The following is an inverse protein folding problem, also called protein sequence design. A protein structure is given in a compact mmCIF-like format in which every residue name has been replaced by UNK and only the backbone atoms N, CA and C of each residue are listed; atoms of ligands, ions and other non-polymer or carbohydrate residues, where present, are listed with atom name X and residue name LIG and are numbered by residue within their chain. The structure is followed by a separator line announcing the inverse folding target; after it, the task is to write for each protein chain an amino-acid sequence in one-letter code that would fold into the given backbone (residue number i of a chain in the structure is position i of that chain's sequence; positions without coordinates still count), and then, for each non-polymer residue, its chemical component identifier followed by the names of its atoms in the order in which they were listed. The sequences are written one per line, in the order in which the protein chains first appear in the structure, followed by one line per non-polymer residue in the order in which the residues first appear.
data_IF_288523154566
#
_entry.id   IF_288523154566
#
_cell.length_a   1.000
_cell.length_b   1.000
_cell.length_c   1.000
_cell.angle_alpha   90.00
_cell.angle_beta   90.00
_cell.angle_gamma   90.00
#
_symmetry.space_group_name_H-M   'P 1'
#
loop_
_entity.id
_entity.type
_entity.pdbx_description
1 polymer ?
#
# COMPACT_ATOMS: atom_id res chain seq x y z
N UNK A 1 42.90 1.30 23.52
CA UNK A 1 41.79 0.04 23.50
C UNK A 1 40.62 0.43 23.35
N UNK A 2 39.81 1.11 24.73
CA UNK A 2 38.55 1.46 24.37
C UNK A 2 37.82 2.64 23.97
N UNK A 3 38.53 3.07 23.10
CA UNK A 3 38.44 4.23 21.79
C UNK A 3 38.58 3.79 20.29
N UNK A 4 39.20 2.81 20.43
CA UNK A 4 39.02 2.39 19.07
C UNK A 4 37.96 1.34 19.02
N UNK A 5 37.72 0.38 19.91
CA UNK A 5 36.51 0.08 20.20
C UNK A 5 35.23 0.77 20.12
N UNK A 6 34.89 1.72 20.61
CA UNK A 6 34.08 2.42 20.40
C UNK A 6 33.50 2.85 18.80
N UNK A 7 34.91 3.29 18.19
CA UNK A 7 34.88 3.69 17.16
C UNK A 7 34.40 2.64 15.69
N UNK A 8 35.07 1.80 15.99
CA UNK A 8 34.55 0.52 15.08
C UNK A 8 33.24 0.09 15.32
N UNK A 9 32.63 -0.01 16.84
CA UNK A 9 31.49 -0.36 16.80
C UNK A 9 30.64 0.73 16.53
N UNK A 10 30.91 2.22 16.43
CA UNK A 10 29.98 2.67 15.54
C UNK A 10 29.97 2.87 14.22
N UNK A 11 31.03 2.90 13.53
CA UNK A 11 31.18 2.61 12.20
C UNK A 11 30.43 1.17 11.93
N UNK A 12 30.23 0.49 12.42
CA UNK A 12 29.60 -1.04 12.38
C UNK A 12 28.08 -0.98 12.47
N UNK A 13 27.57 0.16 13.55
CA UNK A 13 26.69 0.71 13.84
C UNK A 13 26.05 1.70 12.21
N UNK A 14 27.24 2.46 12.01
CA UNK A 14 26.87 3.20 10.86
C UNK A 14 26.54 2.64 9.11
N UNK A 15 27.54 1.35 9.40
CA UNK A 15 27.45 0.55 8.45
C UNK A 15 26.38 -0.08 8.41
N UNK A 16 25.53 -0.17 9.10
CA UNK A 16 23.84 -0.67 9.36
C UNK A 16 23.07 0.49 9.26
N UNK A 17 23.21 1.75 9.05
CA UNK A 17 22.47 2.64 8.71
C UNK A 17 22.74 3.07 6.74
N UNK A 18 23.63 2.52 6.56
CA UNK A 18 24.31 3.19 5.02
C UNK A 18 23.60 2.20 3.76
N UNK A 19 23.20 1.16 4.38
CA UNK A 19 22.71 0.60 2.68
C UNK A 19 21.02 0.53 3.11
N UNK A 20 20.49 1.05 2.39
CA UNK A 20 18.66 0.83 2.21
C UNK A 20 18.33 -0.82 2.25
N UNK A 21 17.63 -0.96 2.39
CA UNK A 21 17.01 -2.74 2.57
C UNK A 21 16.89 -3.15 1.20
N UNK A 22 17.04 -3.85 0.60
CA UNK A 22 16.72 -4.12 -0.62
C UNK A 22 15.25 -5.03 -0.58
N UNK A 23 14.39 -4.99 -1.75
CA UNK A 23 13.43 -5.69 -2.18
C UNK A 23 13.29 -7.33 -1.16
N UNK A 24 14.36 -7.97 -1.93
CA UNK A 24 14.22 -9.51 -1.43
C UNK A 24 14.79 -9.30 -0.16
N UNK A 25 15.49 -8.52 0.79
CA UNK A 25 15.25 -8.49 2.04
C UNK A 25 14.05 -8.22 2.65
N UNK A 26 13.43 -7.33 2.21
CA UNK A 26 11.84 -6.91 2.61
C UNK A 26 11.21 -7.94 2.54
N UNK A 27 11.05 -8.68 1.41
CA UNK A 27 10.06 -9.78 1.45
C UNK A 27 10.39 -10.85 2.08
N UNK A 28 11.61 -11.65 2.23
CA UNK A 28 12.00 -12.71 3.15
C UNK A 28 11.55 -12.11 4.54
N UNK A 29 11.62 -10.97 4.77
CA UNK A 29 11.23 -9.97 6.42
C UNK A 29 9.53 -9.99 6.53
N UNK A 30 8.84 -10.09 5.39
CA UNK A 30 7.36 -9.44 5.25
C UNK A 30 6.98 -11.57 5.27
N UNK A 31 7.28 -12.36 4.38
CA UNK A 31 6.87 -13.36 4.22
C UNK A 31 6.10 -14.48 5.37
N UNK A 32 6.38 -14.44 6.75
CA UNK A 32 6.18 -15.07 7.65
C UNK A 32 4.82 -14.61 8.09
N UNK A 33 4.17 -13.25 7.67
CA UNK A 33 3.29 -12.41 7.48
C UNK A 33 1.99 -12.36 6.45
N UNK A 34 2.98 -13.00 5.68
CA UNK A 34 1.59 -12.95 4.38
C UNK A 34 1.03 -13.83 3.95
N UNK A 35 2.05 -15.09 5.11
CA UNK A 35 0.64 -16.01 5.23
C UNK A 35 0.51 -17.04 3.75
N UNK A 36 0.97 -16.35 2.54
CA UNK A 36 0.41 -17.44 0.97
C UNK A 36 -0.27 -16.97 0.48
N UNK A 37 -1.19 -15.64 0.99
CA UNK A 37 -1.52 -14.72 0.17
C UNK A 37 -1.48 -14.15 -1.13
N UNK A 38 -2.30 -13.83 -1.82
CA UNK A 38 -1.58 -13.29 -3.12
C UNK A 38 -1.72 -11.65 -2.98
N UNK A 39 -0.30 -11.20 -2.21
CA UNK A 39 -0.13 -9.73 -1.99
C UNK A 39 0.57 -9.17 -3.41
N UNK A 40 -0.21 -8.11 -3.68
CA UNK A 40 0.68 -7.25 -4.68
C UNK A 40 1.89 -6.50 -3.94
N UNK A 41 2.71 -5.64 -4.73
CA UNK A 41 3.90 -5.25 -4.18
C UNK A 41 3.99 -3.96 -4.74
N UNK A 42 4.37 -2.84 -3.95
CA UNK A 42 5.23 -1.82 -4.77
C UNK A 42 6.02 -1.80 -5.37
N UNK A 43 6.34 -1.32 -6.53
CA UNK A 43 7.42 -1.31 -7.77
C UNK A 43 8.34 -0.51 -6.51
N UNK A 44 8.77 0.24 -5.80
CA UNK A 44 10.10 0.63 -4.85
C UNK A 44 9.13 0.97 -3.34
N UNK A 45 10.12 1.54 -2.46
CA UNK A 45 9.65 1.72 -1.33
C UNK A 45 8.99 3.01 -1.17
N UNK A 46 7.79 3.38 -0.76
CA UNK A 46 6.91 4.47 -0.54
C UNK A 46 7.36 5.28 0.65
N UNK A 47 7.71 6.27 0.20
CA UNK A 47 7.95 7.79 1.74
C UNK A 47 6.64 7.93 2.27
N UNK A 48 6.87 7.42 3.60
CA UNK A 48 5.20 7.78 4.54
C UNK A 48 5.75 7.97 5.78
N UNK A 49 5.80 9.43 6.03
CA UNK A 49 6.12 10.56 6.79
C UNK A 49 7.50 10.85 6.63
N UNK A 50 8.28 10.32 7.90
CA UNK A 50 9.88 10.17 8.25
C UNK A 50 10.65 9.28 7.28
N UNK A 51 9.81 7.97 7.04
CA UNK A 51 10.45 6.79 6.59
C UNK A 51 9.92 6.59 5.55
N UNK A 52 10.51 5.41 4.75
CA UNK A 52 10.18 4.78 3.74
C UNK A 52 9.72 2.95 3.54
N UNK A 53 9.02 2.52 2.82
CA UNK A 53 8.52 1.59 3.26
C UNK A 53 8.15 0.40 2.16
N UNK A 54 8.91 -1.09 2.28
CA UNK A 54 8.54 -2.14 1.03
C UNK A 54 7.36 -1.98 2.03
N UNK A 55 6.16 -2.17 0.86
CA UNK A 55 4.25 -2.68 1.11
C UNK A 55 4.65 -3.64 0.17
N UNK A 56 3.55 -4.62 1.36
CA UNK A 56 3.02 -5.68 0.78
C UNK A 56 1.54 -5.60 1.27
N UNK A 57 0.30 -5.51 0.43
CA UNK A 57 -0.85 -5.85 0.41
C UNK A 57 -1.64 -6.34 -0.48
N UNK A 58 -2.86 -6.89 0.09
CA UNK A 58 -4.01 -7.96 -0.88
C UNK A 58 -4.93 -6.75 -1.40
N UNK A 59 -5.03 -6.99 -2.78
CA UNK A 59 -5.58 -6.17 -4.00
C UNK A 59 -6.88 -5.42 -2.98
N UNK A 60 -7.56 -4.14 -3.43
CA UNK A 60 -8.72 -3.79 -2.96
C UNK A 60 -9.68 -3.82 -4.12
N UNK A 61 -9.52 -3.96 -5.10
CA UNK A 61 -10.74 -4.39 -5.86
C UNK A 61 -10.31 -5.42 -6.80
N UNK A 62 -11.24 -6.13 -7.47
CA UNK A 62 -12.42 -5.92 -7.27
C UNK A 62 -12.48 -6.68 -5.30
N UNK A 63 -13.57 -6.51 -4.72
CA UNK A 63 -13.42 -6.99 -3.64
C UNK A 63 -13.21 -8.18 -2.80
N UNK A 64 -11.31 -8.13 -2.33
CA UNK A 64 -11.03 -9.30 -1.55
C UNK A 64 -11.58 -9.73 -0.16
N UNK A 65 -11.94 -10.80 0.09
CA UNK A 65 -12.69 -11.05 1.96
C UNK A 65 -11.16 -11.10 2.33
N UNK A 66 -10.11 -11.40 2.43
CA UNK A 66 -8.78 -11.47 3.54
C UNK A 66 -8.31 -9.47 2.62
N UNK A 67 -8.18 -9.21 3.71
CA UNK A 67 -7.57 -7.76 3.97
C UNK A 67 -6.10 -7.51 4.93
N UNK A 68 -5.52 -7.29 4.11
CA UNK A 68 -3.51 -7.62 4.51
C UNK A 68 -2.79 -6.68 3.86
N UNK A 69 -2.38 -5.96 4.89
CA UNK A 69 -1.48 -5.17 4.99
C UNK A 69 0.13 -5.37 5.80
N UNK A 70 1.36 -5.70 5.27
CA UNK A 70 2.52 -5.77 5.86
C UNK A 70 3.79 -4.75 5.07
N UNK A 71 4.47 -4.36 5.66
CA UNK A 71 5.40 -2.97 5.69
C UNK A 71 6.50 -3.63 5.87
N UNK A 72 7.85 -3.35 5.54
CA UNK A 72 9.25 -3.04 6.41
C UNK A 72 9.77 -1.88 5.45
N UNK A 73 10.36 -1.39 7.10
CA UNK A 73 10.82 -0.52 6.61
C UNK A 73 12.40 -0.31 5.90
N UNK A 74 12.89 0.58 5.19
CA UNK A 74 13.62 0.41 4.32
C UNK A 74 15.12 1.01 5.02
N UNK A 75 14.51 1.65 5.83
CA UNK A 75 16.18 2.28 6.84
C UNK A 75 16.20 1.17 7.86
N UNK A 76 15.19 1.00 8.83
CA UNK A 76 15.52 0.37 9.77
C UNK A 76 15.55 -1.22 9.42
N UNK A 77 14.79 -1.47 8.03
CA UNK A 77 14.99 -3.30 7.68
C UNK A 77 13.65 -4.02 8.68
N UNK A 78 12.92 -3.65 9.53
CA UNK A 78 12.37 -4.32 10.53
C UNK A 78 10.79 -4.35 9.56
N UNK A 79 9.95 -5.24 10.29
CA UNK A 79 8.50 -4.99 9.65
C UNK A 79 7.80 -4.43 10.99
N UNK A 80 7.09 -3.29 10.51
CA UNK A 80 6.41 -1.99 10.88
C UNK A 80 5.22 -3.12 11.62
N UNK A 81 5.46 -2.55 13.36
CA UNK A 81 4.38 -3.58 14.40
C UNK A 81 3.54 -2.65 15.02
N UNK A 82 3.76 -0.65 15.04
CA UNK A 82 3.43 -0.19 15.78
C UNK A 82 2.03 0.36 14.74
N UNK A 83 0.85 0.24 15.59
CA UNK A 83 -0.57 0.11 14.47
C UNK A 83 -0.59 1.90 14.05
N UNK A 84 0.24 2.32 14.48
CA UNK A 84 -0.37 4.39 14.04
C UNK A 84 0.39 4.36 13.08
N UNK A 85 1.83 4.07 12.97
CA UNK A 85 2.66 3.70 11.37
C UNK A 85 2.11 3.00 10.83
N UNK A 86 1.15 1.31 10.99
CA UNK A 86 0.53 0.70 9.97
C UNK A 86 -0.19 1.13 9.45
N UNK A 87 -0.98 1.72 10.29
CA UNK A 87 -2.26 2.34 9.68
C UNK A 87 -2.05 3.72 8.64
N UNK A 88 -1.17 4.42 8.83
CA UNK A 88 -1.04 5.30 8.25
C UNK A 88 -0.19 4.62 6.53
N UNK A 89 0.56 3.75 6.70
CA UNK A 89 1.39 3.09 5.59
C UNK A 89 -0.18 2.50 5.10
N UNK A 90 -0.94 1.52 5.77
CA UNK A 90 -2.45 0.81 4.99
C UNK A 90 -3.07 2.18 4.74
N UNK A 91 -3.39 2.88 5.04
CA UNK A 91 -3.85 4.12 4.15
C UNK A 91 -3.43 4.59 2.70
N UNK A 92 -1.93 4.12 2.90
CA UNK A 92 -1.19 5.30 1.66
C UNK A 92 -1.29 3.50 0.76
N UNK A 93 -0.88 2.45 1.17
CA UNK A 93 -1.36 0.95 0.40
C UNK A 93 -2.98 1.53 -0.37
N UNK A 94 -3.70 1.74 0.39
CA UNK A 94 -5.39 1.96 -0.28
C UNK A 94 -5.20 2.74 -1.17
N UNK A 95 -4.53 3.90 -1.07
CA UNK A 95 -4.71 4.75 -2.03
C UNK A 95 -4.30 4.59 -3.37
N UNK A 96 -2.83 3.59 -3.20
CA UNK A 96 -2.16 3.05 -4.30
C UNK A 96 -2.50 2.21 -4.74
N UNK A 97 -3.80 1.24 -4.07
CA UNK A 97 -4.30 0.22 -4.50
C UNK A 97 -5.56 0.96 -5.76
N UNK A 98 -6.02 1.84 -4.83
CA UNK A 98 -7.55 2.70 -6.20
C UNK A 98 -6.55 2.68 -7.16
N UNK A 99 -5.41 3.79 -7.62
CA UNK A 99 -4.67 3.58 -8.81
C UNK A 99 -4.41 2.25 -9.95
N UNK A 100 -3.90 1.42 -8.71
CA UNK A 100 -3.10 0.00 -9.83
C UNK A 100 -3.95 -0.84 -9.75
N UNK A 101 -5.05 -0.81 -9.24
CA UNK A 101 -6.12 -1.99 -9.13
C UNK A 101 -7.37 -1.65 -9.95
N UNK A 102 -7.53 -0.61 -10.03
CA UNK A 102 -8.82 -0.26 -10.31
C UNK A 102 -8.85 1.00 -11.91
N UNK A 103 -8.08 2.36 -11.84
CA UNK A 103 -7.95 3.16 -12.39
C UNK A 103 -6.39 2.45 -13.67
N UNK A 104 -5.62 2.28 -13.33
CA UNK A 104 -4.68 1.52 -15.07
C UNK A 104 -5.03 0.74 -15.35
N UNK A 105 -5.28 -0.44 -14.95
CA UNK A 105 -6.09 -1.51 -15.76
C UNK A 105 -7.56 -1.11 -16.28
N UNK A 106 -8.62 -0.22 -15.67
CA UNK A 106 -9.83 0.28 -16.48
C UNK A 106 -9.00 1.21 -18.02
N UNK A 107 -7.55 1.29 -17.49
CA UNK A 107 -7.84 2.90 -18.63
C UNK A 107 -8.05 4.29 -18.65
N UNK A 108 -7.88 4.46 -17.26
CA UNK A 108 -8.37 5.52 -17.03
C UNK A 108 -7.44 6.09 -16.15
N UNK A 109 -5.75 6.15 -16.69
CA UNK A 109 -4.80 6.73 -15.99
C UNK A 109 -4.48 8.20 -17.24
N UNK A 110 -4.22 9.19 -16.22
CA UNK A 110 -4.09 10.58 -17.00
C UNK A 110 -3.43 10.37 -18.32
N UNK A 111 -2.12 9.80 -18.81
CA UNK A 111 -1.31 9.59 -19.72
C UNK A 111 -2.53 8.77 -20.78
N UNK A 112 -3.50 8.18 -20.41
CA UNK A 112 -4.13 7.53 -21.70
C UNK A 112 -5.44 8.28 -21.60
N UNK A 113 -5.85 8.95 -20.40
CA UNK A 113 -7.23 10.54 -20.68
C UNK A 113 -6.74 11.65 -21.46
N UNK A 114 -5.55 12.19 -20.85
CA UNK A 114 -5.28 13.36 -21.26
C UNK A 114 -4.98 14.06 -22.70
N UNK A 115 -4.30 12.57 -23.48
CA UNK A 115 -4.26 12.78 -24.95
C UNK A 115 -5.56 12.72 -25.88
N UNK A 116 -6.51 11.80 -25.66
CA UNK A 116 -7.97 11.93 -25.82
C UNK A 116 -8.42 13.23 -26.05
N UNK A 117 -8.67 13.66 -25.13
CA UNK A 117 -9.19 14.57 -24.56
C UNK A 117 -8.84 16.12 -25.13
N UNK A 118 -7.45 16.02 -25.30
CA UNK A 118 -6.79 17.35 -26.04
C UNK A 118 -7.46 17.37 -27.64
N UNK A 119 -7.56 16.08 -28.17
CA UNK A 119 -8.16 16.02 -29.35
C UNK A 119 -9.29 16.26 -29.84
N UNK A 120 -10.40 15.67 -28.52
CA UNK A 120 -11.76 16.55 -28.63
C UNK A 120 -11.98 17.55 -28.58
N UNK A 121 -11.32 18.67 -27.69
CA UNK A 121 -10.98 19.81 -28.01
C UNK A 121 -10.74 20.55 -28.68
N UNK A 122 -10.00 20.61 -29.55
CA UNK A 122 -9.50 20.76 -31.06
C UNK A 122 -10.88 20.71 -31.75
N UNK A 123 -11.34 19.51 -32.01
CA UNK A 123 -12.34 19.13 -33.00
C UNK A 123 -14.21 20.09 -32.32
N UNK A 124 -13.81 20.15 -31.20
CA UNK A 124 -14.95 21.38 -30.56
C UNK A 124 -14.69 22.63 -31.15
N UNK A 125 -13.66 23.35 -30.97
CA UNK A 125 -13.35 24.65 -31.44
C UNK A 125 -13.43 24.26 -33.28
N UNK A 126 -13.61 23.22 -33.88
CA UNK A 126 -13.30 23.18 -35.07
C UNK A 126 -15.35 23.33 -35.48
N UNK A 127 -15.82 22.79 -34.66
CA UNK A 127 -17.28 22.63 -34.73
C UNK A 127 -17.77 23.79 -34.60
N UNK A 128 -17.34 24.88 -33.78
CA UNK A 128 -17.83 26.62 -33.53
C UNK A 128 -17.66 26.69 -34.67
N UNK A 129 -16.49 26.61 -35.51
CA UNK A 129 -16.09 27.55 -36.75
C UNK A 129 -17.34 26.86 -37.70
N UNK A 130 -17.34 25.26 -37.88
CA UNK A 130 -18.56 25.15 -39.15
C UNK A 130 -19.85 25.61 -38.80
N UNK A 131 -20.37 25.48 -37.31
CA UNK A 131 -21.49 26.13 -37.15
C UNK A 131 -22.05 27.34 -37.44
N UNK A 132 -20.61 28.67 -36.90
CA UNK A 132 -20.68 29.47 -37.59
C UNK A 132 -21.43 30.00 -38.70
N UNK A 133 -20.23 29.13 -39.86
CA UNK A 133 -20.34 29.13 -41.49
C UNK A 133 -21.67 28.50 -41.78
N UNK A 134 -22.07 27.52 -41.19
CA UNK A 134 -23.20 26.80 -41.51
C UNK A 134 -24.32 28.01 -40.89
N UNK A 135 -24.74 28.71 -39.95
CA UNK A 135 -25.57 29.19 -39.72
C UNK A 135 -25.39 31.04 -40.74
N UNK A 136 -24.53 31.15 -40.66
CA UNK A 136 -24.68 32.27 -41.96
C UNK A 136 -24.92 32.57 -43.22
N UNK A 137 -24.62 30.84 -43.80
CA UNK A 137 -25.12 30.40 -45.02
C UNK A 137 -26.54 29.82 -44.77
N UNK A 138 -27.42 29.62 -43.84
CA UNK A 138 -28.31 29.27 -43.62
C UNK A 138 -29.59 30.28 -43.35
N UNK A 139 -28.95 31.18 -42.42
CA UNK A 139 -29.85 32.40 -42.50
C UNK A 139 -30.21 33.16 -43.23
N UNK A 140 -28.59 33.37 -44.70
CA UNK A 140 -28.78 34.18 -45.90
C UNK A 140 -29.99 33.51 -46.81
N UNK A 141 -30.32 32.46 -46.69
CA UNK A 141 -31.52 31.80 -47.08
C UNK A 141 -32.91 31.04 -46.68
N UNK A 142 -32.54 30.90 -45.42
CA UNK A 142 -33.32 30.12 -44.34
C UNK A 142 -33.17 30.81 -43.38
N UNK A 143 -34.00 32.39 -43.13
CA UNK A 143 -34.15 32.84 -41.72
C UNK A 143 -35.17 32.63 -40.69
N UNK A 144 -36.13 31.57 -41.23
CA UNK A 144 -36.54 31.04 -39.83
C UNK A 144 -35.99 29.22 -39.57
N UNK A 145 -34.99 29.11 -39.84
CA UNK A 145 -34.09 28.10 -39.10
C UNK A 145 -33.44 28.75 -37.95
N UNK A 146 -33.41 28.34 -36.88
CA UNK A 146 -32.52 29.01 -35.69
C UNK A 146 -31.76 27.89 -35.42
N UNK A 147 -30.54 27.98 -35.00
CA UNK A 147 -29.66 27.06 -34.97
C UNK A 147 -28.98 27.67 -33.14
N UNK A 148 -29.26 29.17 -32.47
CA UNK A 148 -29.07 29.71 -31.61
C UNK A 148 -29.09 28.84 -30.17
N UNK A 149 -29.71 27.61 -29.74
CA UNK A 149 -29.48 26.75 -28.84
C UNK A 149 -28.70 25.46 -29.33
N UNK A 150 -27.85 25.31 -30.36
CA UNK A 150 -27.01 24.33 -30.51
C UNK A 150 -25.46 25.21 -30.52
N UNK A 151 -25.54 26.55 -30.84
CA UNK A 151 -24.72 27.85 -30.40
C UNK A 151 -23.90 27.75 -28.97
N UNK A 152 -25.52 27.87 -28.57
CA UNK A 152 -25.30 28.23 -26.60
C UNK A 152 -24.50 26.77 -25.99
N UNK A 153 -24.98 25.31 -26.39
CA UNK A 153 -25.06 24.39 -25.80
C UNK A 153 -23.19 24.27 -26.25
N UNK A 154 -22.96 24.34 -27.76
CA UNK A 154 -21.73 24.21 -27.90
C UNK A 154 -20.54 25.03 -27.26
N UNK A 155 -20.92 26.50 -26.94
CA UNK A 155 -20.47 27.37 -26.31
C UNK A 155 -20.34 26.88 -24.68
N UNK A 156 -21.19 26.30 -24.19
CA UNK A 156 -20.93 25.74 -22.86
C UNK A 156 -20.30 24.45 -22.71
N UNK A 157 -20.33 23.36 -23.68
CA UNK A 157 -19.67 22.19 -24.01
C UNK A 157 -17.60 22.82 -24.24
N UNK A 158 -17.44 24.17 -25.21
CA UNK A 158 -16.19 24.02 -24.91
C UNK A 158 -15.91 24.38 -23.86
N UNK A 159 -16.52 25.45 -23.00
CA UNK A 159 -16.11 25.82 -21.76
C UNK A 159 -15.88 24.69 -20.88
N UNK A 160 -17.05 23.74 -20.88
CA UNK A 160 -16.68 22.28 -19.93
C UNK A 160 -15.24 21.53 -20.11
N UNK A 161 -15.07 21.61 -21.54
CA UNK A 161 -13.73 21.08 -22.00
C UNK A 161 -12.21 21.75 -21.53
N UNK A 162 -12.42 23.00 -21.81
CA UNK A 162 -11.47 23.41 -21.38
C UNK A 162 -11.09 23.20 -19.66
N UNK A 163 -12.40 23.68 -19.00
CA UNK A 163 -11.82 23.20 -17.38
C UNK A 163 -11.97 21.97 -17.39
N UNK A 164 -12.24 21.09 -18.35
CA UNK A 164 -11.90 19.55 -17.94
C UNK A 164 -10.67 19.07 -18.29
N UNK A 165 -10.21 20.08 -19.60
CA UNK A 165 -8.60 19.59 -19.85
C UNK A 165 -7.40 19.72 -19.08
N UNK A 166 -7.57 20.97 -18.47
CA UNK A 166 -7.08 21.68 -17.57
C UNK A 166 -6.91 21.00 -16.68
N UNK A 167 -7.67 20.27 -16.06
CA UNK A 167 -7.92 19.57 -15.26
C UNK A 167 -6.73 18.28 -15.32
N UNK A 168 -6.96 17.77 -16.88
CA UNK A 168 -6.32 16.17 -17.03
C UNK A 168 -5.00 16.89 -17.44
N UNK A 169 -4.48 17.61 -17.58
CA UNK A 169 -3.18 18.19 -17.72
C UNK A 169 -2.47 18.48 -17.04
N UNK A 170 -2.84 19.35 -15.18
CA UNK A 170 -2.45 19.23 -14.21
C UNK A 170 -2.79 17.46 -13.29
N UNK A 171 -3.16 17.28 -13.15
CA UNK A 171 -3.72 15.25 -12.93
C UNK A 171 -2.22 14.85 -13.79
N UNK A 172 -1.98 14.59 -14.89
CA UNK A 172 -0.82 14.32 -16.14
C UNK A 172 0.74 14.50 -15.09
N UNK A 173 0.79 16.11 -14.45
CA UNK A 173 1.70 16.79 -14.74
C UNK A 173 2.02 15.80 -12.41
N UNK A 174 0.71 15.85 -12.00
CA UNK A 174 1.06 15.43 -10.70
C UNK A 174 1.01 13.96 -10.69
N UNK A 175 0.89 13.33 -11.61
CA UNK A 175 1.07 11.73 -12.23
C UNK A 175 2.90 11.50 -12.18
N UNK A 176 3.45 12.52 -12.76
CA UNK A 176 4.78 12.62 -12.84
C UNK A 176 5.81 13.04 -11.55
N UNK A 177 5.15 14.05 -10.85
CA UNK A 177 5.54 13.88 -9.46
C UNK A 177 5.38 12.75 -8.66
N UNK A 178 4.33 12.13 -8.53
CA UNK A 178 4.27 11.05 -7.70
C UNK A 178 5.28 10.25 -7.92
N UNK A 179 5.40 9.52 -9.97
CA UNK A 179 6.23 8.83 -9.98
C UNK A 179 7.43 9.29 -9.82
N UNK A 180 8.17 10.30 -9.81
CA UNK A 180 9.33 10.77 -9.47
C UNK A 180 9.92 10.57 -7.40
N UNK A 181 9.23 11.49 -6.86
CA UNK A 181 9.16 11.22 -5.38
C UNK A 181 8.54 10.29 -4.64
N UNK A 182 7.46 9.49 -5.63
CA UNK A 182 6.90 8.26 -4.65
C UNK A 182 6.68 7.77 -3.33
N UNK A 183 5.87 9.03 -2.99
CA UNK A 183 5.60 9.39 -1.50
C UNK A 183 4.15 9.64 -1.25
N UNK A 184 3.75 9.05 -0.09
CA UNK A 184 2.24 9.30 0.42
C UNK A 184 1.47 10.73 0.17
N UNK A 185 2.06 11.94 0.33
CA UNK A 185 1.58 13.07 0.22
C UNK A 185 1.46 13.22 -1.46
N UNK A 186 2.21 12.75 -2.50
CA UNK A 186 1.96 12.94 -4.00
C UNK A 186 0.91 12.04 -4.12
N UNK A 187 1.11 10.72 -3.85
CA UNK A 187 -0.02 9.83 -3.76
C UNK A 187 -1.78 10.26 -3.45
N UNK A 188 -1.75 10.91 -2.29
CA UNK A 188 -3.08 11.54 -1.99
C UNK A 188 -3.12 12.95 -3.27
N UNK A 189 -2.45 13.34 -3.57
CA UNK A 189 -2.41 14.53 -3.96
C UNK A 189 -2.89 13.70 -5.91
N UNK A 190 -2.74 12.68 -6.12
CA UNK A 190 -2.66 12.22 -7.37
C UNK A 190 -4.45 11.60 -7.33
N UNK A 191 -4.80 11.08 -6.47
CA UNK A 191 -5.76 10.16 -5.68
C UNK A 191 -6.98 11.57 -5.56
N UNK A 192 -6.63 12.80 -5.28
CA UNK A 192 -7.49 14.28 -5.08
C UNK A 192 -7.83 14.36 -6.80
N UNK A 193 -6.67 14.43 -7.78
CA UNK A 193 -6.96 14.70 -9.05
C UNK A 193 -7.91 14.20 -9.92
N UNK A 194 -7.42 12.14 -9.67
CA UNK A 194 -8.12 11.19 -10.34
C UNK A 194 -9.78 11.60 -10.14
N UNK A 195 -10.08 11.85 -8.79
CA UNK A 195 -11.88 12.23 -8.27
C UNK A 195 -12.05 13.49 -8.69
N UNK A 196 -11.55 14.49 -8.88
CA UNK A 196 -12.05 15.43 -9.33
C UNK A 196 -12.14 15.75 -10.63
N UNK A 197 -11.58 14.99 -11.33
CA UNK A 197 -10.73 15.05 -13.28
C UNK A 197 -12.31 14.17 -13.57
N UNK A 198 -12.15 13.01 -12.81
CA UNK A 198 -13.52 11.54 -13.36
C UNK A 198 -15.02 12.83 -12.74
N UNK A 199 -14.76 13.76 -11.94
CA UNK A 199 -16.04 14.33 -11.19
C UNK A 199 -16.60 15.60 -12.99
N UNK A 200 -15.31 16.16 -13.45
CA UNK A 200 -15.49 17.15 -14.09
C UNK A 200 -15.98 16.85 -15.12
N UNK A 201 -15.39 15.35 -16.04
CA UNK A 201 -15.58 14.52 -16.74
C UNK A 201 -16.98 14.35 -16.92
N UNK A 202 -17.91 13.40 -15.74
CA UNK A 202 -19.47 13.22 -15.36
C UNK A 202 -20.15 14.86 -15.65
N UNK A 203 -19.75 15.48 -15.47
CA UNK A 203 -19.83 17.09 -15.57
C UNK A 203 -20.35 17.68 -17.24
N UNK A 204 -18.72 17.17 -17.63
CA UNK A 204 -18.33 17.32 -19.20
C UNK A 204 -19.33 16.86 -19.92
N UNK A 205 -19.61 15.19 -19.76
CA UNK A 205 -20.67 14.78 -20.58
C UNK A 205 -22.12 15.14 -20.46
N UNK A 206 -22.65 15.46 -19.23
CA UNK A 206 -23.69 15.91 -19.06
C UNK A 206 -24.06 16.76 -20.24
N UNK A 207 -23.44 18.04 -20.37
CA UNK A 207 -23.18 19.44 -21.37
C UNK A 207 -23.16 18.32 -22.58
N UNK A 208 -22.07 17.64 -22.98
CA UNK A 208 -21.80 16.88 -24.52
C UNK A 208 -23.66 16.04 -24.91
N UNK A 209 -23.91 16.03 -23.96
CA UNK A 209 -25.98 15.09 -24.10
C UNK A 209 -26.65 15.99 -24.98
N UNK A 210 -26.63 17.67 -23.80
CA UNK A 210 -27.76 18.48 -23.98
C UNK A 210 -27.28 18.91 -25.58
N UNK A 211 -25.83 19.24 -25.89
CA UNK A 211 -25.54 19.47 -27.26
C UNK A 211 -25.78 18.46 -28.41
N UNK A 212 -25.89 16.92 -28.53
CA UNK A 212 -26.32 16.43 -29.23
C UNK A 212 -27.87 16.26 -28.79
N UNK A 213 -28.42 16.87 -28.02
CA UNK A 213 -30.26 16.96 -28.30
C UNK A 213 -30.16 17.97 -28.73
N UNK A 214 -29.79 19.40 -29.43
CA UNK A 214 -29.92 20.15 -29.57
C UNK A 214 -29.61 20.04 -31.24
N UNK A 215 -28.32 19.18 -31.26
CA UNK A 215 -28.40 19.15 -32.60
C UNK A 215 -29.47 18.06 -33.26
N UNK A 216 -30.23 17.15 -32.64
CA UNK A 216 -31.26 16.33 -32.95
C UNK A 216 -32.48 17.07 -33.51
N UNK A 217 -32.34 18.01 -32.51
CA UNK A 217 -33.61 19.13 -32.34
C UNK A 217 -33.75 20.03 -33.84
N UNK A 218 -32.04 19.99 -34.18
CA UNK A 218 -32.05 21.43 -35.37
C UNK A 218 -32.49 20.43 -36.59
N UNK A 219 -31.74 19.29 -36.33
CA UNK A 219 -32.00 18.15 -37.71
C UNK A 219 -32.96 17.52 -37.80
N UNK A 220 -34.40 17.93 -36.59
CA UNK A 220 -36.15 17.62 -36.94
C UNK A 220 -36.45 18.96 -37.14
N UNK A 221 -36.18 19.99 -37.52
CA UNK A 221 -36.28 21.45 -37.58
C UNK A 221 -35.87 21.22 -39.20
N UNK A 222 -34.91 20.93 -39.44
CA UNK A 222 -34.76 20.85 -41.09
C UNK A 222 -35.67 19.74 -42.02
N UNK A 223 -35.41 18.63 -41.37
CA UNK A 223 -36.12 17.70 -41.89
C UNK A 223 -37.29 17.57 -41.90
N UNK A 224 -38.35 18.71 -41.36
CA UNK A 224 -39.77 19.09 -41.37
C UNK A 224 -39.89 20.61 -41.79
N UNK A 225 -39.00 21.13 -42.65
CA UNK A 225 -38.86 22.43 -43.35
C UNK A 225 -39.29 21.92 -44.51
N UNK A 226 -39.89 22.87 -45.41
CA UNK A 226 -39.83 23.29 -46.97
C UNK A 226 -38.92 22.86 -47.49
N UNK A 227 -37.37 22.83 -47.11
CA UNK A 227 -36.47 22.97 -47.94
C UNK A 227 -35.98 21.55 -48.36
N UNK A 228 -36.32 21.82 -50.16
CA UNK A 228 -36.08 20.57 -50.70
C UNK A 228 -34.67 20.36 -51.20
N UNK A 229 -33.93 18.95 -51.23
CA UNK A 229 -33.11 18.68 -51.76
C UNK A 229 -32.21 19.53 -52.67
N UNK A 230 -31.34 19.78 -52.86
CA UNK A 230 -29.56 18.89 -52.26
C UNK A 230 -29.57 19.60 -50.95
N UNK A 231 -30.34 21.13 -50.45
CA UNK A 231 -30.37 22.09 -49.57
C UNK A 231 -30.31 21.27 -47.99
N UNK A 232 -31.41 20.92 -48.28
CA UNK A 232 -31.99 19.97 -46.90
C UNK A 232 -30.86 18.57 -46.53
N UNK A 233 -30.83 18.57 -47.12
CA UNK A 233 -29.41 16.69 -46.92
C UNK A 233 -28.13 17.73 -46.83
N UNK A 234 -28.15 18.69 -46.83
CA UNK A 234 -26.40 18.91 -46.99
C UNK A 234 -26.43 19.84 -45.43
N UNK A 235 -27.73 20.55 -44.65
CA UNK A 235 -27.68 20.90 -43.79
C UNK A 235 -27.81 19.53 -42.94
N UNK A 236 -28.80 18.98 -43.01
CA UNK A 236 -28.72 17.90 -42.24
C UNK A 236 -27.11 17.39 -41.73
N UNK A 237 -26.76 16.90 -43.02
CA UNK A 237 -25.26 16.62 -43.21
C UNK A 237 -24.11 16.98 -42.04
N UNK A 238 -24.37 18.58 -42.47
CA UNK A 238 -23.54 19.04 -41.89
C UNK A 238 -23.35 19.43 -40.41
N UNK A 239 -24.84 19.46 -39.87
CA UNK A 239 -25.26 18.86 -38.56
C UNK A 239 -24.94 17.54 -37.89
N UNK A 240 -25.02 16.95 -38.48
CA UNK A 240 -24.92 15.45 -38.02
C UNK A 240 -23.08 15.08 -37.92
N UNK A 241 -22.06 15.72 -39.14
CA UNK A 241 -20.82 15.82 -38.36
C UNK A 241 -20.06 16.65 -37.54
N UNK A 242 -21.32 17.50 -37.02
CA UNK A 242 -20.27 18.78 -35.52
C UNK A 242 -20.73 17.46 -34.74
N UNK A 243 -21.16 16.34 -34.48
CA UNK A 243 -21.58 15.68 -33.22
C UNK A 243 -20.22 14.55 -33.38
N UNK A 244 -19.04 14.55 -34.27
CA UNK A 244 -17.98 14.00 -34.15
C UNK A 244 -17.14 14.61 -33.76
N UNK A 245 -16.90 14.30 -32.10
CA UNK A 245 -15.59 14.91 -32.02
C UNK A 245 -14.66 13.97 -31.23
N UNK A 246 -14.41 12.56 -31.62
CA UNK A 246 -13.61 11.61 -31.09
C UNK A 246 -13.82 11.30 -29.57
N UNK A 247 -15.06 11.88 -28.66
CA UNK A 247 -14.67 11.11 -27.62
C UNK A 247 -16.10 10.09 -27.34
N UNK A 248 -16.65 9.55 -28.75
CA UNK A 248 -18.01 8.15 -28.56
C UNK A 248 -17.18 7.20 -27.61
N UNK A 249 -15.85 6.73 -27.70
CA UNK A 249 -15.40 5.74 -27.11
C UNK A 249 -15.51 6.06 -25.63
N UNK A 250 -15.04 7.07 -25.34
CA UNK A 250 -14.49 7.45 -24.14
C UNK A 250 -16.38 7.74 -23.26
N UNK A 251 -16.85 8.53 -24.15
CA UNK A 251 -18.42 8.11 -23.55
C UNK A 251 -19.36 7.16 -23.33
N UNK A 252 -19.38 6.15 -24.38
CA UNK A 252 -19.85 4.98 -23.65
C UNK A 252 -19.26 4.34 -22.91
N UNK A 253 -17.57 4.50 -22.71
CA UNK A 253 -17.12 3.64 -21.45
C UNK A 253 -17.29 4.14 -19.87
N UNK A 254 -17.25 5.79 -19.92
CA UNK A 254 -17.97 6.71 -19.00
C UNK A 254 -19.64 6.08 -18.65
N UNK A 255 -20.46 6.26 -19.91
CA UNK A 255 -21.78 5.90 -18.87
C UNK A 255 -22.20 4.47 -18.81
N UNK A 256 -21.33 3.56 -19.22
CA UNK A 256 -21.82 2.37 -18.49
C UNK A 256 -20.54 2.03 -17.26
N UNK A 257 -20.04 2.49 -16.81
CA UNK A 257 -18.72 2.25 -15.92
C UNK A 257 -18.75 3.10 -14.46
N UNK A 258 -19.17 4.37 -14.95
CA UNK A 258 -18.99 5.68 -14.05
C UNK A 258 -18.00 6.13 -12.84
N UNK A 259 -16.90 5.52 -13.44
CA UNK A 259 -15.74 5.53 -12.74
C UNK A 259 -15.60 6.55 -11.33
N UNK A 260 -16.73 7.60 -11.58
CA UNK A 260 -17.09 8.83 -10.50
C UNK A 260 -17.13 7.98 -9.05
N UNK A 261 -18.49 7.51 -9.27
CA UNK A 261 -19.12 6.89 -8.93
C UNK A 261 -18.40 5.61 -7.94
N UNK A 262 -18.17 4.72 -9.01
CA UNK A 262 -16.85 3.03 -8.45
C UNK A 262 -15.77 3.86 -7.34
N UNK A 263 -15.18 5.19 -7.76
CA UNK A 263 -14.11 5.18 -7.00
C UNK A 263 -14.64 6.18 -5.24
N UNK A 264 -15.65 7.04 -5.42
CA UNK A 264 -16.21 7.35 -4.16
C UNK A 264 -17.37 6.18 -3.42
N UNK A 265 -17.37 5.18 -3.56
CA UNK A 265 -17.86 3.85 -3.44
C UNK A 265 -16.48 3.44 -2.52
N UNK A 266 -15.19 3.21 -3.43
CA UNK A 266 -14.01 2.43 -3.13
C UNK A 266 -12.94 3.63 -1.79
N UNK A 267 -13.31 4.85 -1.87
CA UNK A 267 -12.95 5.93 -0.39
C UNK A 267 -14.06 5.52 0.68
N UNK A 268 -15.31 5.21 0.77
CA UNK A 268 -16.09 5.01 1.65
C UNK A 268 -15.81 3.52 2.26
N UNK A 269 -15.18 2.82 1.64
CA UNK A 269 -14.87 1.48 2.48
C UNK A 269 -12.67 1.58 2.84
N UNK A 270 -12.23 2.78 2.53
CA UNK A 270 -10.94 3.02 3.10
C UNK A 270 -10.35 2.46 4.51
N UNK A 271 -11.45 3.67 5.47
CA UNK A 271 -11.42 3.13 6.52
C UNK A 271 -11.59 1.87 7.40
N UNK A 272 -12.29 0.83 6.36
CA UNK A 272 -12.99 -0.40 6.75
C UNK A 272 -11.45 -1.20 6.89
N UNK A 273 -11.33 -0.77 5.65
CA UNK A 273 -10.25 -1.81 4.60
C UNK A 273 -8.51 -1.66 5.91
N UNK A 274 -8.26 -0.52 5.82
CA UNK A 274 -7.23 -0.15 6.70
C UNK A 274 -7.29 -0.74 8.11
N UNK A 275 -8.01 -0.82 8.78
CA UNK A 275 -8.64 -1.38 10.13
C UNK A 275 -8.61 -2.65 9.80
N UNK A 276 -9.26 -3.58 9.21
CA UNK A 276 -9.21 -5.04 9.33
C UNK A 276 -7.84 -5.47 8.53
N UNK A 277 -7.00 -5.23 8.00
CA UNK A 277 -5.71 -4.97 7.46
C UNK A 277 -4.66 -5.06 8.60
N UNK A 278 -5.05 -3.78 9.31
CA UNK A 278 -4.10 -3.89 10.25
C UNK A 278 -4.16 -4.67 11.42
N UNK A 279 -5.32 -5.21 11.57
CA UNK A 279 -6.19 -6.18 12.89
C UNK A 279 -5.19 -7.96 12.11
N UNK A 280 -5.94 -7.86 10.72
CA UNK A 280 -4.55 -8.87 10.35
C UNK A 280 -3.64 -9.20 10.69
N UNK A 281 -2.90 -7.80 10.28
CA UNK A 281 -1.20 -7.86 10.24
C UNK A 281 -1.06 -8.08 11.92
N UNK A 282 -1.34 -7.13 12.94
CA UNK A 282 -1.46 -8.03 14.33
C UNK A 282 -1.78 -8.94 14.86
N UNK A 283 -2.92 -9.74 14.57
CA UNK A 283 -2.84 -11.40 15.00
C UNK A 283 -1.90 -11.85 14.40
N UNK A 284 -0.86 -12.13 13.15
CA UNK A 284 0.14 -12.66 12.61
C UNK A 284 1.30 -12.30 13.30
N UNK A 285 1.37 -11.06 13.32
CA UNK A 285 2.52 -11.19 13.86
C UNK A 285 2.50 -11.34 15.54
N UNK A 286 1.53 -10.90 16.08
CA UNK A 286 1.78 -11.77 17.61
C UNK A 286 1.64 -13.21 18.20
N UNK A 287 0.92 -13.21 16.86
CA UNK A 287 0.67 -15.13 17.02
C UNK A 287 2.38 -15.73 16.71
N UNK A 288 2.90 -15.25 15.52
CA UNK A 288 4.44 -15.67 15.50
C UNK A 288 5.24 -15.24 16.52
N UNK A 289 5.24 -14.12 16.98
CA UNK A 289 6.90 -13.76 18.25
C UNK A 289 5.88 -14.70 19.46
N UNK A 290 4.87 -15.01 19.34
CA UNK A 290 3.94 -15.74 21.08
C UNK A 290 4.72 -17.05 20.67
N UNK A 291 4.66 -17.39 19.36
CA UNK A 291 5.00 -19.12 19.35
C UNK A 291 5.88 -19.15 19.28
N UNK A 292 6.99 -18.59 18.73
CA UNK A 292 8.38 -18.75 19.02
C UNK A 292 9.12 -18.63 20.26
N UNK A 293 8.52 -17.19 20.83
CA UNK A 293 8.36 -17.52 22.38
C UNK A 293 8.23 -18.43 23.53
N UNK A 294 6.94 -19.00 23.10
CA UNK A 294 7.04 -20.26 23.84
C UNK A 294 7.25 -21.43 23.67
N UNK A 295 7.58 -21.32 22.10
CA UNK A 295 8.69 -22.76 21.90
C UNK A 295 9.98 -22.90 22.42
N UNK A 296 10.53 -21.47 22.63
CA UNK A 296 11.48 -21.68 23.27
C UNK A 296 11.44 -21.81 25.13
N UNK A 297 10.80 -21.49 25.62
CA UNK A 297 10.19 -21.61 26.87
C UNK A 297 9.72 -22.63 26.79
N UNK A 298 9.05 -23.60 26.19
CA UNK A 298 8.56 -25.04 26.62
C UNK A 298 9.38 -25.59 27.11
N UNK A 299 10.65 -25.58 25.62
CA UNK A 299 11.83 -26.85 26.20
C UNK A 299 12.37 -26.85 27.61
N UNK A 300 12.15 -25.86 28.27
CA UNK A 300 13.37 -25.61 29.72
C UNK A 300 12.18 -25.88 30.56
N UNK A 301 10.70 -25.34 30.08
CA UNK A 301 9.57 -25.68 31.58
C UNK A 301 9.23 -27.13 31.60
N UNK A 302 9.72 -27.82 30.26
CA UNK A 302 9.80 -29.55 30.36
C UNK A 302 10.56 -29.84 31.16
N UNK A 303 12.11 -29.22 31.57
CA UNK A 303 12.73 -29.98 32.65
C UNK A 303 11.99 -29.91 34.12
N UNK A 304 11.03 -28.73 34.31
CA UNK A 304 10.73 -28.60 35.81
C UNK A 304 9.61 -29.33 35.89
N UNK A 305 8.75 -29.70 34.84
CA UNK A 305 7.33 -31.04 34.79
C UNK A 305 8.59 -32.58 35.08
N UNK A 306 9.36 -32.96 34.17
CA UNK A 306 9.75 -34.06 33.98
C UNK A 306 10.50 -34.37 35.28
N UNK A 307 11.73 -33.34 35.93
CA UNK A 307 12.34 -33.17 36.71
C UNK A 307 11.58 -33.47 38.37
N UNK A 308 10.53 -33.22 38.36
CA UNK A 308 9.49 -33.00 39.47
C UNK A 308 10.14 -33.39 41.14
N UNK A 309 10.24 -34.84 40.92
CA UNK A 309 10.86 -35.44 42.20
C UNK A 309 12.19 -35.36 42.52
N UNK A 310 13.08 -34.79 41.59
CA UNK A 310 14.76 -34.52 41.34
C UNK A 310 14.42 -32.88 42.38
N UNK A 311 13.64 -32.25 41.58
CA UNK A 311 13.99 -31.06 42.02
C UNK A 311 13.37 -30.73 43.35
N UNK A 312 12.07 -31.76 44.16
CA UNK A 312 11.51 -31.99 45.07
C UNK A 312 13.01 -32.06 46.35
N UNK A 313 13.64 -33.14 45.91
CA UNK A 313 14.55 -33.80 46.66
C UNK A 313 16.07 -32.91 46.78
N UNK A 314 16.06 -31.43 45.80
CA UNK A 314 16.54 -30.49 46.43
C UNK A 314 16.06 -29.13 46.65
N UNK A 315 15.06 -29.36 47.64
CA UNK A 315 13.95 -28.62 47.89
C UNK A 315 13.43 -27.49 47.59
N UNK A 316 13.45 -27.54 46.40
CA UNK A 316 13.31 -26.32 44.94
C UNK A 316 11.25 -26.64 44.92
N UNK A 317 10.67 -25.73 45.07
CA UNK A 317 9.60 -25.45 45.16
C UNK A 317 8.77 -25.00 43.51
N UNK A 318 8.21 -25.82 42.86
CA UNK A 318 7.94 -25.30 41.20
C UNK A 318 6.54 -25.16 41.11
N UNK A 319 5.81 -24.67 42.19
CA UNK A 319 4.10 -24.94 41.89
C UNK A 319 4.14 -22.49 41.71
N UNK A 320 4.97 -22.20 41.93
CA UNK A 320 4.47 -20.88 41.14
C UNK A 320 4.90 -20.79 40.06
N UNK A 321 5.89 -21.39 39.32
CA UNK A 321 5.92 -21.37 37.87
C UNK A 321 4.77 -22.57 37.00
N UNK A 322 4.58 -23.58 37.46
CA UNK A 322 3.20 -24.13 37.21
C UNK A 322 2.23 -23.44 37.17
N UNK A 323 1.66 -22.79 38.00
CA UNK A 323 0.71 -22.09 37.87
C UNK A 323 0.80 -20.70 36.43
N UNK A 324 1.96 -20.06 36.74
CA UNK A 324 2.06 -19.13 35.91
C UNK A 324 2.27 -19.60 34.12
N UNK A 325 2.62 -20.87 34.36
CA UNK A 325 3.05 -21.57 33.18
C UNK A 325 1.59 -22.27 32.45
N UNK A 326 0.71 -22.60 33.68
CA UNK A 326 -1.41 -22.96 32.97
C UNK A 326 -1.54 -21.14 32.73
N UNK A 327 -1.17 -20.08 33.16
CA UNK A 327 -2.09 -18.78 32.65
C UNK A 327 -1.24 -18.61 31.45
N UNK A 328 -0.17 -18.96 30.97
CA UNK A 328 0.46 -18.93 29.51
C UNK A 328 -0.29 -20.02 27.95
N UNK A 329 -0.54 -20.96 29.37
CA UNK A 329 -1.55 -22.05 28.35
C UNK A 329 -2.96 -22.05 28.38
N UNK A 330 -3.44 -21.29 28.80
CA UNK A 330 -4.96 -20.72 29.24
C UNK A 330 -4.53 -19.62 27.67
N UNK A 331 -3.68 -18.70 27.65
CA UNK A 331 -3.49 -17.59 26.55
C UNK A 331 -3.57 -17.87 25.11
N UNK A 332 -2.42 -19.25 25.23
CA UNK A 332 -2.41 -20.07 23.90
C UNK A 332 -3.54 -20.85 23.36
N UNK A 333 -3.98 -21.23 24.16
CA UNK A 333 -5.42 -21.91 23.91
C UNK A 333 -6.58 -20.92 23.36
N UNK A 334 -6.65 -20.08 23.45
CA UNK A 334 -7.35 -19.05 22.95
C UNK A 334 -7.29 -18.69 21.37
N UNK A 335 -6.43 -18.88 21.15
CA UNK A 335 -5.71 -18.07 19.66
C UNK A 335 -6.42 -17.25 19.14
N UNK A 336 -6.28 -16.16 20.08
CA UNK A 336 -6.90 -14.41 19.41
C UNK A 336 -5.54 -14.07 19.86
N UNK A 337 -5.66 -12.55 18.93
CA UNK A 337 -4.59 -11.33 19.07
C UNK A 337 -3.96 -11.01 20.56
N UNK A 338 -5.20 -10.46 20.97
CA UNK A 338 -5.02 -10.51 22.66
C UNK A 338 -4.55 -11.34 23.53
N UNK A 339 -5.04 -12.51 22.84
CA UNK A 339 -4.16 -13.67 23.82
C UNK A 339 -2.60 -14.13 23.40
N UNK A 340 -2.57 -13.90 21.85
CA UNK A 340 -1.05 -13.85 21.94
C UNK A 340 -0.26 -12.73 22.20
N UNK A 341 -0.63 -11.35 22.34
CA UNK A 341 -0.23 -10.45 23.38
C UNK A 341 -0.27 -10.72 24.52
N UNK A 342 -0.96 -11.15 25.02
CA UNK A 342 -1.01 -11.81 26.26
C UNK A 342 0.19 -12.62 26.98
N UNK A 343 0.50 -13.97 26.11
CA UNK A 343 1.47 -14.50 26.00
C UNK A 343 2.77 -13.94 25.95
N UNK A 344 3.07 -13.03 25.53
CA UNK A 344 4.19 -11.95 24.78
C UNK A 344 4.92 -11.57 26.08
N UNK A 345 3.66 -11.19 26.83
CA UNK A 345 3.74 -10.46 28.17
C UNK A 345 3.66 -11.47 29.22
N UNK A 346 3.71 -12.48 29.23
CA UNK A 346 3.52 -13.56 30.50
C UNK A 346 5.00 -14.47 30.51
N UNK A 347 5.45 -14.30 28.97
CA UNK A 347 6.41 -15.86 28.83
C UNK A 347 8.12 -15.35 29.57
N UNK A 348 8.46 -13.54 29.06
CA UNK A 348 9.25 -13.29 29.75
C UNK A 348 9.83 -13.48 31.64
N UNK A 349 8.77 -13.26 32.00
CA UNK A 349 8.52 -13.62 33.89
C UNK A 349 8.56 -15.07 34.13
N UNK A 350 7.55 -15.34 32.95
CA UNK A 350 7.28 -17.11 33.62
C UNK A 350 8.70 -17.75 33.04
N UNK A 351 9.79 -17.71 32.22
CA UNK A 351 11.43 -17.90 31.56
C UNK A 351 12.41 -17.82 32.79
N UNK A 352 11.79 -16.31 33.00
CA UNK A 352 12.67 -15.96 34.44
C UNK A 352 12.75 -16.90 35.64
N UNK A 353 12.11 -17.48 35.73
CA UNK A 353 11.25 -18.36 36.95
C UNK A 353 11.81 -19.74 36.24
N UNK A 354 11.60 -19.76 35.81
CA UNK A 354 12.07 -21.50 34.77
C UNK A 354 13.77 -21.46 35.01
N UNK A 355 14.54 -20.47 34.30
CA UNK A 355 15.96 -20.43 34.46
C UNK A 355 16.32 -20.14 35.86
N UNK A 356 15.52 -19.58 37.28
CA UNK A 356 15.79 -19.98 38.39
C UNK A 356 15.59 -21.17 39.24
N UNK A 357 14.75 -22.18 38.56
CA UNK A 357 14.77 -23.52 39.25
C UNK A 357 16.04 -23.67 38.56
N UNK A 358 16.21 -23.80 37.10
CA UNK A 358 17.31 -24.57 36.60
C UNK A 358 18.82 -24.46 37.31
N UNK A 359 18.63 -23.01 37.21
CA UNK A 359 19.89 -22.63 38.79
C UNK A 359 20.31 -22.78 39.83
N UNK A 360 19.16 -23.13 40.57
CA UNK A 360 19.16 -23.88 41.69
C UNK A 360 19.42 -25.12 41.75
N UNK A 361 18.81 -25.53 40.88
CA UNK A 361 19.02 -27.22 40.57
C UNK A 361 20.12 -27.68 40.39
N UNK A 362 21.13 -26.75 39.49
CA UNK A 362 22.38 -26.82 39.22
C UNK A 362 23.31 -26.70 40.52
N UNK A 363 22.67 -25.52 41.19
CA UNK A 363 23.53 -25.22 42.36
C UNK A 363 23.49 -26.82 43.53
N UNK A 364 21.97 -27.30 43.57
CA UNK A 364 21.98 -28.30 44.24
C UNK A 364 23.63 -29.48 44.01
N UNK A 365 23.03 -30.29 42.55
CA UNK A 365 23.68 -31.44 42.21
C UNK A 365 25.39 -31.05 42.03
N UNK A 366 25.99 -29.67 42.01
CA UNK A 366 27.31 -28.94 42.17
C UNK A 366 27.54 -28.80 43.62
N UNK A 367 26.80 -29.14 44.51
CA UNK A 367 27.69 -29.12 46.15
C UNK A 367 28.40 -30.17 46.07
N UNK A 368 30.04 -30.14 46.38
CA UNK A 368 30.78 -31.05 46.76
C UNK A 368 30.27 -31.82 47.99
N UNK A 369 30.35 -33.51 47.00
CA UNK A 369 30.58 -34.13 47.95
C UNK A 369 32.10 -34.14 48.80
N UNK A 370 31.97 -34.47 50.05
CA UNK A 370 33.43 -33.57 50.97
C UNK A 370 35.20 -34.74 49.79
N UNK A 371 36.01 -33.42 50.05
CA UNK A 371 37.01 -33.80 49.48
C UNK A 371 37.51 -33.77 47.94
N UNK A 372 37.92 -32.65 47.43
CA UNK A 372 38.79 -32.40 46.36
C UNK A 372 39.16 -30.82 47.05
N UNK A 373 40.05 -30.79 46.42
CA UNK A 373 41.41 -29.55 46.98
C UNK A 373 41.11 -28.37 46.19
N UNK A 374 40.94 -27.09 46.48
CA UNK A 374 40.46 -26.21 45.40
C UNK A 374 41.68 -26.10 44.43
N UNK A 375 41.35 -26.02 43.47
CA UNK A 375 42.45 -26.06 41.80
C UNK A 375 41.73 -24.90 41.59
N UNK A 376 42.44 -23.78 41.72
CA UNK A 376 42.45 -22.24 41.27
C UNK A 376 41.84 -22.37 39.58
N UNK A 377 40.56 -21.99 39.16
CA UNK A 377 40.19 -21.84 38.19
C UNK A 377 40.63 -20.83 37.49
N UNK A 378 41.58 -21.00 36.35
CA UNK A 378 42.27 -19.85 35.33
C UNK A 378 40.94 -19.11 35.07
N UNK A 379 40.89 -18.10 35.02
CA UNK A 379 39.93 -16.65 34.70
C UNK A 379 39.80 -16.80 33.16
N UNK A 380 38.76 -17.52 32.68
CA UNK A 380 38.67 -17.37 31.01
C UNK A 380 37.91 -16.71 30.61
N UNK A 381 37.16 -15.82 31.19
CA UNK A 381 36.51 -14.75 30.32
C UNK A 381 36.64 -13.58 29.16
N UNK A 382 37.93 -13.64 29.21
CA UNK A 382 38.81 -12.81 27.89
C UNK A 382 38.78 -14.13 26.70
N UNK A 383 38.58 -15.13 27.29
CA UNK A 383 38.41 -15.72 25.76
C UNK A 383 37.00 -16.32 25.12
N UNK A 384 36.04 -15.98 26.25
CA UNK A 384 34.81 -15.97 25.96
C UNK A 384 34.11 -14.65 25.41
N UNK A 385 35.03 -13.16 25.63
CA UNK A 385 35.36 -11.98 25.02
C UNK A 385 36.25 -11.98 23.85
N UNK A 386 36.98 -12.64 23.62
CA UNK A 386 37.79 -12.70 22.22
C UNK A 386 36.78 -13.64 21.27
N UNK A 387 36.16 -14.57 21.88
CA UNK A 387 35.67 -15.53 20.71
C UNK A 387 34.50 -15.22 20.34
N UNK A 388 33.47 -14.27 21.03
CA UNK A 388 32.54 -13.18 20.46
C UNK A 388 32.90 -11.96 19.26
N UNK A 389 34.60 -11.59 20.08
CA UNK A 389 34.91 -10.69 18.96
C UNK A 389 35.16 -11.48 17.62
N UNK A 390 35.34 -12.54 17.61
CA UNK A 390 36.00 -13.55 16.42
C UNK A 390 34.93 -14.05 15.90
N UNK A 391 33.85 -14.36 16.32
CA UNK A 391 32.72 -14.38 15.65
C UNK A 391 31.80 -12.87 14.77
N UNK A 392 31.94 -12.22 15.57
CA UNK A 392 31.56 -10.91 15.60
C UNK A 392 32.31 -10.22 13.66
N UNK A 393 34.19 -10.73 14.03
CA UNK A 393 35.06 -10.39 12.88
C UNK A 393 34.96 -11.49 11.69
N UNK A 394 33.91 -12.55 12.00
CA UNK A 394 33.84 -13.74 11.02
C UNK A 394 32.70 -13.59 10.44
N UNK A 395 31.51 -13.07 11.00
CA UNK A 395 30.03 -12.98 10.12
C UNK A 395 30.26 -11.49 9.56
N UNK A 396 30.96 -10.37 9.95
CA UNK A 396 31.10 -9.25 9.17
C UNK A 396 32.20 -9.51 8.07
N UNK A 397 33.38 -10.11 8.05
CA UNK A 397 33.83 -10.58 6.81
C UNK A 397 33.09 -11.68 5.67
N UNK A 398 32.32 -12.56 6.20
CA UNK A 398 31.16 -13.15 5.56
C UNK A 398 30.33 -12.32 5.04
N UNK A 399 29.69 -11.46 5.67
CA UNK A 399 28.63 -10.58 4.72
C UNK A 399 29.13 -9.54 3.97
N UNK A 400 30.87 -8.82 4.20
CA UNK A 400 31.54 -7.97 3.20
C UNK A 400 31.77 -8.98 2.13
N UNK A 401 32.40 -10.17 2.23
CA UNK A 401 32.42 -10.80 1.61
C UNK A 401 31.39 -10.92 0.24
N UNK A 402 29.98 -11.66 0.76
CA UNK A 402 28.82 -11.77 0.04
C UNK A 402 28.51 -10.72 -0.68
N UNK A 403 28.16 -9.67 0.31
CA UNK A 403 27.94 -7.92 -1.19
C UNK A 403 28.87 -7.72 -2.13
N UNK A 404 30.17 -8.47 -1.57
CA UNK A 404 31.45 -8.15 -2.75
C UNK A 404 31.09 -9.35 -3.73
N UNK A 405 30.71 -10.29 -4.16
CA UNK A 405 29.87 -11.00 -5.05
C UNK A 405 28.89 -11.01 -5.75
N UNK A 406 27.90 -10.21 -4.70
CA UNK A 406 27.12 -9.71 -5.42
C UNK A 406 27.08 -8.87 -6.29
N UNK A 407 27.70 -7.57 -5.72
CA UNK A 407 28.91 -6.58 -6.37
C UNK A 407 29.36 -7.23 -7.71
N UNK A 408 29.68 -8.26 -7.88
CA UNK A 408 30.25 -8.52 -8.98
C UNK A 408 29.71 -9.82 -9.97
N UNK A 409 28.45 -10.33 -9.76
CA UNK A 409 27.77 -10.73 -10.33
C UNK A 409 26.57 -9.61 -11.25
#
# INVERSE_FOLDING_TARGET
MKRLFFAFVFLALAAQFACAVSSSEAEEKASPYTAGEAVTTLPQPLEVGADSYWIYYTQIYPPVSKKLVVAVSEYLGDVVSDEVKLSAVAASAYDYGAVHDFIEPKGYSFSSLAPAFSSSLIALQQSQANLNDLAQVVQSKYAYLDFSQVEANLTLLVQAADDTNAMFQEGQSQQQVFNDVYSASELSTLVYYYNTSFSRLSAFFTVYQDYLNAIASAQSAVFKSPITAPDNENIYNSLENLKDIGLSSLYSKFASSNPSVTLNSLYSYKRAWVNDSVSSFSFAYSKGRALEAYDAAYLRYQFVTQAKTVLQSCGIVTADVTRDWQEVEYYREKASAIGYAKMLELLPPVTAKIDSVYSRYQACISKPTASATPTQEADYSWLLYALVILLVAVYGYNWWKKKREEAAA
#
